data_IF_868856113733
#
_entry.id   IF_868856113733
#
_cell.length_a   1.000
_cell.length_b   1.000
_cell.length_c   1.000
_cell.angle_alpha   90.00
_cell.angle_beta   90.00
_cell.angle_gamma   90.00
#
_symmetry.space_group_name_H-M   'P 1'
#
loop_
_entity.id
_entity.type
_entity.pdbx_description
1 polymer ?
#
# COMPACT_ATOMS: atom_id res chain seq x y z
N UNK A 1 12.36 -35.49 9.98
CA UNK A 1 10.69 -35.71 9.47
C UNK A 1 9.97 -34.58 10.15
N UNK A 2 9.35 -33.69 9.56
CA UNK A 2 8.61 -32.47 10.12
C UNK A 2 7.09 -33.96 10.33
N UNK A 3 6.43 -33.64 11.72
CA UNK A 3 5.21 -34.19 12.35
C UNK A 3 4.23 -33.45 11.37
N UNK A 4 3.29 -34.22 11.21
CA UNK A 4 1.87 -33.84 10.68
C UNK A 4 1.80 -32.41 11.77
N UNK A 5 1.53 -32.39 13.07
CA UNK A 5 1.20 -31.51 13.75
C UNK A 5 1.93 -30.12 13.72
N UNK A 6 3.28 -30.14 13.71
CA UNK A 6 4.42 -29.30 13.31
C UNK A 6 4.07 -28.21 12.31
N UNK A 7 3.65 -28.87 11.03
CA UNK A 7 2.98 -28.38 9.92
C UNK A 7 2.16 -28.14 10.17
N UNK A 8 1.12 -28.17 10.39
CA UNK A 8 -0.41 -27.44 10.56
C UNK A 8 0.03 -26.33 11.90
N UNK A 9 0.55 -26.70 12.84
CA UNK A 9 0.95 -25.13 13.51
C UNK A 9 1.85 -23.84 12.92
N UNK A 10 2.99 -24.75 11.79
CA UNK A 10 3.55 -23.57 11.08
C UNK A 10 2.32 -22.89 10.20
N UNK A 11 1.65 -23.65 9.37
CA UNK A 11 0.41 -23.40 8.26
C UNK A 11 -0.63 -22.03 9.00
N UNK A 12 -0.74 -22.68 10.04
CA UNK A 12 -1.62 -21.90 11.22
C UNK A 12 -0.91 -20.59 11.71
N UNK A 13 0.09 -20.38 12.18
CA UNK A 13 1.34 -19.09 12.19
C UNK A 13 1.15 -18.40 11.13
N UNK A 14 2.03 -18.78 9.72
CA UNK A 14 2.00 -17.87 8.80
C UNK A 14 0.50 -17.83 8.70
N UNK A 15 -1.04 -18.11 8.79
CA UNK A 15 -2.51 -17.79 8.54
C UNK A 15 -2.39 -16.15 9.30
N UNK A 16 -2.17 -16.95 10.39
CA UNK A 16 -2.67 -15.44 11.32
C UNK A 16 -1.62 -14.30 11.13
N UNK A 17 -0.35 -14.49 11.17
CA UNK A 17 0.58 -13.60 10.65
C UNK A 17 0.29 -12.59 9.48
N UNK A 18 -0.45 -13.37 8.32
CA UNK A 18 -1.11 -12.39 6.91
C UNK A 18 -2.07 -12.28 7.21
N UNK A 19 -3.16 -12.41 8.32
CA UNK A 19 -4.29 -11.62 8.72
C UNK A 19 -4.21 -10.70 9.49
N UNK A 20 -3.34 -10.82 10.43
CA UNK A 20 -2.66 -9.42 11.19
C UNK A 20 -2.11 -8.34 10.48
N UNK A 21 -1.20 -8.74 9.21
CA UNK A 21 -0.39 -7.51 8.29
C UNK A 21 -1.84 -6.76 7.82
N UNK A 22 -2.71 -7.67 6.96
CA UNK A 22 -4.04 -7.54 6.59
C UNK A 22 -4.54 -6.40 7.31
N UNK A 23 -5.18 -6.77 8.45
CA UNK A 23 -6.01 -5.95 9.20
C UNK A 23 -5.30 -4.53 9.71
N UNK A 24 -4.06 -4.53 9.87
CA UNK A 24 -3.29 -3.30 10.40
C UNK A 24 -3.05 -2.76 8.78
N UNK A 25 -3.06 -3.00 8.00
CA UNK A 25 -2.95 -2.27 6.40
C UNK A 25 -4.57 -1.55 6.45
N UNK A 26 -5.55 -2.33 6.65
CA UNK A 26 -6.69 -1.85 6.44
C UNK A 26 -6.60 -0.82 7.57
N UNK A 27 -6.41 -1.39 8.86
CA UNK A 27 -7.13 0.55 9.38
C UNK A 27 -6.12 1.35 8.80
N UNK A 28 -4.97 1.06 8.52
CA UNK A 28 -3.64 2.48 8.12
C UNK A 28 -4.68 3.18 6.59
N UNK A 29 -4.83 2.44 5.90
CA UNK A 29 -5.62 2.91 5.01
C UNK A 29 -6.82 3.78 5.15
N UNK A 30 -7.59 3.06 6.27
CA UNK A 30 -8.64 3.89 6.72
C UNK A 30 -8.36 5.48 7.49
N UNK A 31 -6.98 5.28 7.67
CA UNK A 31 -6.67 6.53 8.64
C UNK A 31 -5.93 7.75 7.65
N UNK A 32 -6.34 7.31 6.15
CA UNK A 32 -5.91 8.60 5.38
C UNK A 32 -6.91 9.42 4.54
N UNK A 33 -7.01 10.80 4.59
CA UNK A 33 -7.97 11.44 4.37
C UNK A 33 -8.25 11.53 2.84
N UNK A 34 -9.04 11.76 2.23
CA UNK A 34 -9.26 11.23 0.82
C UNK A 34 -8.69 11.71 -0.41
N UNK A 35 -7.64 13.05 -0.05
CA UNK A 35 -6.14 13.67 -0.87
C UNK A 35 -5.51 12.66 -0.91
N UNK A 36 -5.45 12.13 0.04
CA UNK A 36 -3.80 10.99 0.47
C UNK A 36 -4.45 9.82 0.04
N UNK A 37 -5.44 9.46 0.43
CA UNK A 37 -5.59 8.04 -0.68
C UNK A 37 -5.76 7.95 -2.40
N UNK A 38 -6.08 9.13 -2.13
CA UNK A 38 -5.93 10.05 -3.98
C UNK A 38 -4.38 9.48 -4.37
N UNK A 39 -3.43 10.35 -4.04
CA UNK A 39 -2.22 10.34 -4.16
C UNK A 39 -1.37 8.80 -4.45
N UNK A 40 -1.69 8.37 -2.88
CA UNK A 40 -1.10 7.01 -2.69
C UNK A 40 -1.99 5.42 -3.60
N UNK A 41 -3.12 5.67 -4.24
CA UNK A 41 -3.36 4.88 -5.45
C UNK A 41 -2.80 4.87 -6.68
N UNK A 42 -2.79 6.58 -6.77
CA UNK A 42 -1.77 7.16 -8.10
C UNK A 42 -0.20 6.48 -8.17
N UNK A 43 0.03 6.85 -7.10
CA UNK A 43 1.09 6.61 -6.22
C UNK A 43 1.54 4.66 -6.85
N UNK A 44 0.82 4.22 -6.02
CA UNK A 44 0.78 2.56 -6.18
C UNK A 44 0.56 1.67 -8.04
N UNK A 45 -0.09 2.84 -8.76
CA UNK A 45 -0.23 2.81 -9.95
C UNK A 45 1.11 2.82 -10.98
N UNK A 46 2.25 3.44 -10.01
CA UNK A 46 3.47 3.25 -11.28
C UNK A 46 3.70 5.27 -11.39
N UNK A 47 2.31 6.07 -10.88
CA UNK A 47 2.63 7.36 -11.65
C UNK A 47 3.48 8.50 -11.00
N UNK A 48 4.32 8.78 -11.62
CA UNK A 48 5.01 10.13 -11.26
C UNK A 48 4.52 11.02 -10.61
N UNK A 49 5.49 11.62 -9.59
CA UNK A 49 4.52 13.01 -8.65
C UNK A 49 3.97 14.08 -9.56
N UNK A 50 4.69 14.07 -10.84
CA UNK A 50 4.15 14.97 -11.71
C UNK A 50 2.98 14.44 -12.41
N UNK A 51 3.19 13.46 -12.95
CA UNK A 51 1.42 12.62 -13.16
C UNK A 51 0.22 12.62 -12.76
N UNK A 52 0.58 12.70 -11.00
CA UNK A 52 0.01 12.66 -10.55
C UNK A 52 -0.93 14.16 -9.77
N UNK A 53 0.31 15.15 -10.37
CA UNK A 53 -0.03 16.31 -10.30
C UNK A 53 -1.14 17.02 -11.32
N UNK A 54 -0.39 16.20 -12.22
CA UNK A 54 -1.67 17.05 -13.33
C UNK A 54 -2.64 16.25 -13.30
N UNK A 55 -2.93 14.98 -13.15
CA UNK A 55 -4.00 14.07 -12.58
C UNK A 55 -4.84 14.73 -11.88
N UNK A 56 -4.01 15.39 -10.56
CA UNK A 56 -5.21 15.96 -9.88
C UNK A 56 -5.23 17.25 -9.65
N UNK A 57 -4.71 18.10 -10.90
CA UNK A 57 -4.43 19.27 -10.99
C UNK A 57 -4.27 20.21 -9.68
N UNK A 58 -3.18 20.35 -8.87
CA UNK A 58 -2.61 20.00 -7.95
C UNK A 58 -1.25 21.07 -8.31
N UNK A 59 -0.04 21.66 -7.77
CA UNK A 59 1.27 21.54 -7.82
C UNK A 59 2.15 20.11 -7.38
N UNK A 60 3.40 20.11 -8.14
CA UNK A 60 3.99 18.36 -7.70
C UNK A 60 4.39 18.74 -5.98
N UNK A 61 4.95 19.50 -5.31
CA UNK A 61 5.16 20.25 -3.94
C UNK A 61 3.82 19.77 -2.95
N UNK A 62 2.54 19.75 -3.92
CA UNK A 62 1.78 19.33 -3.34
C UNK A 62 1.30 17.85 -2.98
N UNK A 63 1.55 17.52 -4.16
CA UNK A 63 1.17 15.77 -4.12
C UNK A 63 3.06 15.24 -3.24
N UNK A 64 3.95 15.84 -3.38
CA UNK A 64 5.25 15.47 -2.10
C UNK A 64 4.43 15.73 -0.51
N UNK A 65 4.33 16.71 -0.29
CA UNK A 65 3.00 16.87 0.75
C UNK A 65 2.62 15.93 1.17
N UNK A 66 1.52 15.42 0.33
CA UNK A 66 0.61 14.88 0.30
C UNK A 66 0.70 13.28 0.63
N UNK A 67 1.94 12.92 -0.22
CA UNK A 67 2.51 11.54 -0.39
C UNK A 67 3.27 11.19 0.86
N UNK A 68 3.85 12.03 1.86
CA UNK A 68 4.46 11.89 2.68
C UNK A 68 3.69 11.66 3.88
N UNK A 69 2.66 12.90 3.63
CA UNK A 69 2.01 12.29 5.16
C UNK A 69 1.35 11.18 5.54
N UNK A 70 0.69 10.45 3.92
CA UNK A 70 0.16 9.58 3.75
C UNK A 70 1.08 8.30 4.18
N UNK A 71 2.18 7.91 3.63
CA UNK A 71 3.41 7.38 3.98
C UNK A 71 3.80 6.93 5.50
N UNK A 72 3.83 8.32 6.42
CA UNK A 72 4.03 8.90 7.27
C UNK A 72 2.36 8.00 8.23
N UNK A 73 1.32 8.10 7.57
CA UNK A 73 0.42 7.53 8.23
C UNK A 73 0.48 5.73 8.13
N UNK A 74 1.19 5.54 6.63
CA UNK A 74 1.32 3.64 6.64
C UNK A 74 2.53 3.10 7.30
N UNK A 75 3.28 4.13 8.25
CA UNK A 75 4.39 3.73 9.00
C UNK A 75 5.29 3.42 7.61
N UNK A 76 5.64 3.80 6.59
CA UNK A 76 6.11 3.97 5.41
C UNK A 76 7.11 5.00 5.10
N UNK A 77 8.55 4.54 4.33
CA UNK A 77 9.43 5.64 4.09
C UNK A 77 9.07 6.23 2.72
N UNK A 78 9.05 4.89 1.68
CA UNK A 78 9.37 4.57 0.77
C UNK A 78 8.20 4.52 -0.25
N UNK A 79 7.79 4.82 -1.70
CA UNK A 79 7.35 4.21 -2.61
C UNK A 79 7.22 3.07 -3.29
N UNK A 80 8.80 2.57 -2.80
CA UNK A 80 8.45 1.16 -2.83
C UNK A 80 7.99 0.40 -2.18
N UNK A 81 8.28 0.82 -1.00
CA UNK A 81 7.56 0.04 0.21
C UNK A 81 6.08 0.04 0.40
N UNK A 82 5.29 1.25 -0.19
CA UNK A 82 3.74 0.83 -0.48
C UNK A 82 3.47 0.05 -1.43
N UNK A 83 4.55 0.13 -2.34
CA UNK A 83 4.18 -0.95 -3.30
C UNK A 83 4.12 -2.47 -3.30
N UNK A 84 4.89 -2.68 -2.34
CA UNK A 84 5.34 -4.02 -1.87
C UNK A 84 4.37 -4.47 -0.85
N UNK A 85 4.13 -3.25 -0.09
CA UNK A 85 2.48 -3.33 1.07
C UNK A 85 1.87 -4.54 0.01
N UNK A 86 1.52 -3.81 -0.66
CA UNK A 86 0.29 -3.69 -1.71
C UNK A 86 0.46 -4.73 -2.37
N UNK A 87 1.61 -5.63 -3.37
CA UNK A 87 1.41 -6.58 -3.39
C UNK A 87 1.70 -7.99 -2.56
N UNK A 88 2.11 -7.47 -1.54
CA UNK A 88 1.30 -8.91 -0.61
C UNK A 88 0.10 -8.85 -0.14
N UNK A 89 -0.72 -7.83 -0.25
CA UNK A 89 -2.31 -7.60 -0.07
C UNK A 89 -3.09 -8.41 -1.19
N UNK A 90 -2.83 -8.33 -2.59
CA UNK A 90 -2.76 -8.92 -3.81
C UNK A 90 -3.92 -7.67 -4.15
N UNK A 91 -3.70 -5.97 -3.60
CA UNK A 91 -3.98 -5.02 -3.69
C UNK A 91 -3.72 -4.13 -4.65
N UNK A 92 -4.38 -5.28 -6.66
CA UNK A 92 -3.76 -4.30 -7.43
C UNK A 92 -4.64 -3.17 -7.58
N UNK A 93 -3.74 -2.22 -7.85
CA UNK A 93 -4.83 -0.85 -7.73
C UNK A 93 -5.07 -1.05 -9.54
N UNK A 94 -6.42 -1.56 -9.80
CA UNK A 94 -6.64 -1.42 -10.89
C UNK A 94 -5.96 -1.23 -12.73
N UNK A 95 -4.96 -1.76 -13.10
CA UNK A 95 -4.42 -1.84 -13.85
C UNK A 95 -4.55 -0.99 -15.20
N UNK A 96 -5.00 -0.16 -15.12
CA UNK A 96 -5.12 0.70 -16.39
C UNK A 96 -4.13 0.29 -17.53
N UNK A 97 -4.22 -0.83 -18.44
CA UNK A 97 -3.73 -1.02 -19.41
C UNK A 97 -2.22 0.01 -19.93
N UNK A 98 -1.21 0.28 -20.65
CA UNK A 98 -0.35 1.23 -21.13
C UNK A 98 -1.13 1.34 -22.51
N UNK A 99 -1.38 2.69 -22.43
CA UNK A 99 -1.16 3.14 -23.95
C UNK A 99 0.05 3.84 -24.37
#
# INVERSE_FOLDING_TARGET
HCSPQALAAELLARGLARERLRRRTEHALASLTPRERQVITLAARGQTNRQIAETLVIAPETVKSHLRNALAKLGLHTKAELRLLLSRLEIHPDTGDPM
#
